data_IF_543529133682
#
_entry.id   IF_543529133682
#
_cell.length_a   1.000
_cell.length_b   1.000
_cell.length_c   1.000
_cell.angle_alpha   90.00
_cell.angle_beta   90.00
_cell.angle_gamma   90.00
#
_symmetry.space_group_name_H-M   'P 1'
#
loop_
_entity.id
_entity.type
_entity.pdbx_description
1 polymer ?
#
# COMPACT_ATOMS: atom_id res chain seq x y z
N UNK A 1 -10.24 7.79 28.61
CA UNK A 1 -11.70 8.36 28.11
C UNK A 1 -11.04 9.28 27.39
N UNK A 2 -12.12 9.63 26.28
CA UNK A 2 -12.71 10.72 25.25
C UNK A 2 -13.36 9.91 24.35
N UNK A 3 -14.58 10.41 24.88
CA UNK A 3 -15.83 9.88 23.75
C UNK A 3 -15.75 11.32 22.75
N UNK A 4 -15.75 10.86 21.60
CA UNK A 4 -16.51 12.33 20.17
C UNK A 4 -17.60 11.19 19.68
N UNK A 5 -18.61 11.06 19.66
CA UNK A 5 -19.67 10.45 18.94
C UNK A 5 -20.83 11.98 18.71
N UNK A 6 -20.53 12.10 17.09
CA UNK A 6 -21.25 12.67 16.54
C UNK A 6 -21.27 11.84 15.31
N UNK A 7 -23.00 11.29 15.13
CA UNK A 7 -23.55 10.98 14.01
C UNK A 7 -23.94 11.82 12.89
N UNK A 8 -23.13 11.60 11.81
CA UNK A 8 -23.97 11.98 10.75
C UNK A 8 -22.29 11.93 9.58
N UNK A 9 -22.36 10.66 8.72
CA UNK A 9 -21.33 10.05 8.04
C UNK A 9 -20.74 10.71 7.15
N UNK A 10 -19.52 10.96 7.99
CA UNK A 10 -18.20 11.23 7.83
C UNK A 10 -17.39 10.43 8.34
N UNK A 11 -16.87 9.01 7.51
CA UNK A 11 -15.86 8.07 8.34
C UNK A 11 -15.01 8.72 8.79
N UNK A 12 -14.19 9.55 10.26
CA UNK A 12 -12.82 10.67 10.01
C UNK A 12 -12.11 9.54 10.00
N UNK A 13 -11.33 10.04 9.16
CA UNK A 13 -10.24 9.31 8.67
C UNK A 13 -9.40 9.72 9.82
N UNK A 14 -9.09 8.76 10.62
CA UNK A 14 -8.01 8.81 11.60
C UNK A 14 -6.54 8.71 11.29
N UNK A 15 -5.33 9.43 11.03
CA UNK A 15 -4.11 9.16 10.44
C UNK A 15 -3.02 9.19 11.76
N UNK A 16 -2.43 8.23 11.94
CA UNK A 16 -1.41 8.29 12.80
C UNK A 16 -0.40 9.28 13.06
N UNK A 17 -0.23 9.44 14.63
CA UNK A 17 0.71 10.93 14.84
C UNK A 17 2.42 10.22 14.50
N UNK A 18 2.43 9.02 14.40
CA UNK A 18 3.88 8.37 14.56
C UNK A 18 4.28 7.55 13.00
N UNK A 19 4.81 8.14 12.76
CA UNK A 19 5.37 6.83 11.11
C UNK A 19 5.28 5.76 11.39
N UNK A 20 4.86 4.97 10.77
CA UNK A 20 4.26 3.87 10.06
C UNK A 20 5.04 2.91 9.10
N UNK A 21 5.24 1.65 9.31
CA UNK A 21 5.64 1.26 8.35
C UNK A 21 4.99 -0.16 8.23
N UNK A 22 5.26 -0.50 6.56
CA UNK A 22 4.38 -2.02 6.15
C UNK A 22 5.83 -2.59 5.55
N UNK A 23 5.66 -3.78 5.78
CA UNK A 23 6.67 -5.01 5.19
C UNK A 23 5.07 -5.82 4.27
N UNK A 24 5.25 -5.38 2.65
CA UNK A 24 4.76 -5.45 1.52
C UNK A 24 5.75 -6.88 0.62
N UNK A 25 4.87 -8.07 0.34
CA UNK A 25 5.50 -9.14 -0.85
C UNK A 25 5.42 -8.45 -1.89
N UNK A 26 6.32 -8.12 -2.78
CA UNK A 26 6.50 -7.65 -4.18
C UNK A 26 5.41 -8.78 -4.98
N UNK A 27 4.55 -8.40 -5.79
CA UNK A 27 3.73 -9.33 -7.08
C UNK A 27 4.48 -9.14 -8.34
N UNK A 28 4.19 -10.33 -9.14
CA UNK A 28 4.01 -10.23 -10.10
C UNK A 28 3.30 -9.37 -11.14
N UNK A 29 3.54 -8.07 -11.75
CA UNK A 29 2.92 -7.16 -11.69
C UNK A 29 1.49 -7.80 -13.24
N UNK A 30 1.39 -8.75 -13.46
CA UNK A 30 0.79 -9.84 -14.49
C UNK A 30 -0.51 -9.97 -13.53
N UNK A 31 0.05 -10.76 -12.59
CA UNK A 31 -0.89 -11.40 -11.81
C UNK A 31 -1.51 -10.40 -10.73
N UNK A 32 -1.44 -9.22 -10.54
CA UNK A 32 -2.29 -8.20 -9.88
C UNK A 32 -3.16 -7.52 -10.81
N UNK A 33 -2.69 -7.02 -11.98
CA UNK A 33 -3.36 -6.97 -13.31
C UNK A 33 -4.67 -7.88 -13.13
N UNK A 34 -4.47 -8.94 -13.26
CA UNK A 34 -5.36 -9.80 -13.77
C UNK A 34 -5.99 -10.21 -12.60
N UNK A 35 -5.97 -10.13 -11.39
CA UNK A 35 -6.44 -9.81 -10.40
C UNK A 35 -7.72 -8.72 -9.91
N UNK A 36 -7.17 -7.64 -10.61
CA UNK A 36 -8.04 -6.29 -10.58
C UNK A 36 -8.93 -5.79 -11.67
N UNK A 37 -8.39 -6.93 -13.14
CA UNK A 37 -9.38 -6.90 -14.46
C UNK A 37 -10.68 -7.76 -13.71
N UNK A 38 -10.85 -8.79 -12.86
CA UNK A 38 -11.78 -9.32 -12.25
C UNK A 38 -13.17 -7.89 -12.04
N UNK A 39 -12.30 -6.80 -11.37
CA UNK A 39 -13.50 -5.58 -11.02
C UNK A 39 -13.27 -4.83 -12.03
N UNK A 40 -14.01 -4.72 -13.41
CA UNK A 40 -13.70 -4.66 -14.45
C UNK A 40 -13.85 -2.81 -14.10
N UNK A 41 -15.04 -2.26 -13.64
CA UNK A 41 -14.95 -1.18 -13.03
C UNK A 41 -13.51 -0.40 -12.29
N UNK A 42 -12.83 -1.20 -11.90
CA UNK A 42 -11.49 -0.60 -10.72
C UNK A 42 -10.57 -0.81 -12.10
N UNK A 43 -10.13 -1.45 -12.59
CA UNK A 43 -9.51 -1.82 -13.64
C UNK A 43 -9.53 -0.73 -14.85
N UNK A 44 -10.69 -0.11 -15.17
CA UNK A 44 -10.51 0.93 -15.93
C UNK A 44 -10.76 1.92 -15.22
N UNK A 45 -10.76 2.36 -13.81
CA UNK A 45 -10.49 3.66 -13.36
C UNK A 45 -8.80 3.71 -12.75
N UNK A 46 -8.24 2.68 -12.85
CA UNK A 46 -6.92 2.63 -12.09
C UNK A 46 -5.54 2.96 -13.25
N UNK A 47 -6.09 2.77 -14.54
CA UNK A 47 -5.18 3.20 -15.51
C UNK A 47 -3.73 2.54 -15.52
N UNK A 48 -3.41 1.02 -15.39
CA UNK A 48 -2.06 0.17 -14.80
C UNK A 48 -1.62 0.37 -16.72
N UNK A 49 -0.13 1.44 -15.98
CA UNK A 49 1.09 1.45 -16.96
C UNK A 49 2.33 0.21 -16.21
N UNK A 50 3.09 0.52 -17.81
CA UNK A 50 4.32 -0.60 -17.62
C UNK A 50 5.20 0.00 -16.77
N UNK A 51 5.46 0.89 -15.84
CA UNK A 51 5.88 2.30 -15.19
C UNK A 51 5.43 1.97 -13.83
N UNK A 52 4.33 0.93 -13.19
CA UNK A 52 3.67 0.54 -11.98
C UNK A 52 4.18 -0.78 -11.93
N UNK A 53 4.27 -0.49 -10.19
CA UNK A 53 4.78 -2.62 -9.86
C UNK A 53 3.79 -2.30 -8.84
N UNK A 54 3.05 -3.92 -8.35
CA UNK A 54 2.28 -4.50 -7.01
C UNK A 54 2.93 -4.82 -5.80
N UNK A 55 2.72 -4.44 -4.93
CA UNK A 55 2.83 -5.05 -3.28
C UNK A 55 1.62 -5.28 -2.68
N UNK A 56 1.78 -6.68 -1.98
CA UNK A 56 0.61 -6.77 -0.88
C UNK A 56 1.13 -7.03 0.03
N UNK A 57 0.48 -7.59 1.56
CA UNK A 57 0.11 -7.64 2.71
C UNK A 57 -1.06 -8.99 3.38
N UNK A 58 -0.18 -10.28 3.25
CA UNK A 58 -1.26 -10.61 3.91
C UNK A 58 -1.58 -10.48 5.55
N UNK A 59 -1.56 -9.63 5.95
CA UNK A 59 -1.81 -9.01 7.16
C UNK A 59 -2.67 -7.96 7.47
N UNK A 60 -3.40 -8.37 6.27
CA UNK A 60 -4.03 -6.81 6.58
C UNK A 60 -3.42 -5.62 6.18
N UNK A 61 -1.78 -5.27 6.33
CA UNK A 61 -1.69 -4.11 6.61
C UNK A 61 -1.20 -3.51 5.14
N UNK A 62 -1.46 -2.57 4.62
CA UNK A 62 -0.56 -2.15 3.34
C UNK A 62 -1.10 -0.34 3.23
N UNK A 63 -0.65 0.01 2.19
CA UNK A 63 -0.62 1.87 1.68
C UNK A 63 -2.22 2.08 1.94
N UNK A 64 -1.93 3.14 2.59
CA UNK A 64 -3.48 4.05 3.12
C UNK A 64 -3.56 5.39 2.45
N UNK A 65 -4.58 5.55 3.05
CA UNK A 65 -4.83 7.89 2.96
C UNK A 65 -3.41 8.20 3.33
N UNK A 66 -3.13 8.94 3.10
CA UNK A 66 -1.60 9.89 3.55
C UNK A 66 -0.22 9.03 3.28
N UNK A 67 -0.32 7.82 2.73
CA UNK A 67 0.93 7.30 2.18
C UNK A 67 1.65 8.08 0.60
N UNK A 68 0.72 8.50 0.18
CA UNK A 68 0.81 9.07 -1.49
C UNK A 68 2.08 9.86 -0.91
N UNK A 69 3.18 9.45 -2.11
CA UNK A 69 4.66 9.91 -1.69
C UNK A 69 5.62 9.54 -1.35
N UNK A 70 5.25 8.77 -0.41
CA UNK A 70 6.35 7.93 0.75
C UNK A 70 7.45 6.66 -0.37
N UNK A 71 8.30 6.88 0.12
CA UNK A 71 9.27 5.44 -0.48
C UNK A 71 8.73 4.08 -0.47
N UNK A 72 8.63 3.25 -1.65
CA UNK A 72 8.75 1.83 -0.96
C UNK A 72 10.18 1.76 -1.38
N UNK A 73 10.84 0.92 0.04
CA UNK A 73 12.04 0.71 0.05
C UNK A 73 12.19 -0.94 0.41
N UNK A 74 13.56 -1.40 -0.48
CA UNK A 74 14.16 -2.79 0.27
C UNK A 74 14.98 -2.81 0.55
N UNK A 75 15.66 -3.74 1.56
CA UNK A 75 17.16 -4.13 1.79
C UNK A 75 17.60 -5.25 0.65
N UNK A 76 18.76 -4.34 0.30
CA UNK A 76 19.80 -5.22 -1.04
C UNK A 76 21.06 -5.53 -0.04
N UNK A 77 21.25 -7.11 0.18
CA UNK A 77 22.40 -7.57 0.41
C UNK A 77 23.52 -7.61 -0.82
N UNK A 78 24.62 -6.48 -0.51
CA UNK A 78 25.65 -6.57 -0.87
C UNK A 78 26.64 -7.89 -1.22
N UNK A 79 27.03 -8.30 -2.27
CA UNK A 79 27.92 -9.79 -2.57
C UNK A 79 29.05 -9.75 -1.23
N UNK A 80 29.57 -8.83 -0.74
CA UNK A 80 29.96 -8.60 0.39
C UNK A 80 29.57 -9.06 1.96
N UNK A 81 27.87 -8.94 1.72
CA UNK A 81 27.00 -9.54 2.76
C UNK A 81 26.52 -8.92 3.35
N UNK A 82 26.90 -6.95 3.29
CA UNK A 82 26.73 -6.23 3.82
C UNK A 82 24.56 -5.38 3.25
N UNK A 83 23.93 -5.56 3.87
CA UNK A 83 23.07 -5.14 3.81
C UNK A 83 22.71 -3.76 3.98
N UNK A 84 22.16 -3.02 2.93
CA UNK A 84 21.73 -1.79 2.52
C UNK A 84 20.06 -1.59 2.22
N UNK A 85 20.16 -0.35 2.88
CA UNK A 85 18.37 0.10 2.72
C UNK A 85 18.69 1.22 1.50
#
# INVERSE_FOLDING_TARGET
GDTDKSIGTEEKIILPDTLQQALLTILKTQKCIDGVKRIRLVYKLARFTGRMMCASSDAGRDACQGDSGGPLVKRITGSDGTQKL
#
